data_IF_942664430438
#
_entry.id   IF_942664430438
#
_cell.length_a   1.000
_cell.length_b   1.000
_cell.length_c   1.000
_cell.angle_alpha   90.00
_cell.angle_beta   90.00
_cell.angle_gamma   90.00
#
_symmetry.space_group_name_H-M   'P 1'
#
loop_
_entity.id
_entity.type
_entity.pdbx_description
1 polymer ?
#
# COMPACT_ATOMS: atom_id res chain seq x y z
N UNK A 1 -33.95 -31.35 0.17
CA UNK A 1 -32.83 -30.33 -0.49
C UNK A 1 -32.00 -29.72 -0.10
N UNK A 2 -31.54 -30.28 0.98
CA UNK A 2 -30.09 -29.78 2.14
C UNK A 2 -28.86 -29.98 1.46
N UNK A 3 -29.03 -31.73 0.57
CA UNK A 3 -27.81 -32.05 -0.14
C UNK A 3 -27.22 -31.55 -1.23
N UNK A 4 -28.01 -30.90 -2.01
CA UNK A 4 -27.77 -30.10 -3.17
C UNK A 4 -26.91 -28.75 -3.09
N UNK A 5 -27.50 -28.36 -1.83
CA UNK A 5 -26.10 -27.10 -1.82
C UNK A 5 -25.32 -27.10 -0.78
N UNK A 6 -24.87 -28.60 -0.45
CA UNK A 6 -23.49 -28.94 0.01
C UNK A 6 -22.76 -28.72 -1.00
N UNK A 7 -22.86 -29.79 -2.04
CA UNK A 7 -22.34 -29.83 -3.34
C UNK A 7 -22.25 -29.50 -3.96
N UNK A 8 -23.05 -27.61 -3.93
CA UNK A 8 -22.43 -25.98 -5.01
C UNK A 8 -21.93 -26.28 -4.17
N UNK A 9 -21.66 -25.67 -2.51
CA UNK A 9 -20.37 -25.38 -1.52
C UNK A 9 -19.30 -25.86 -2.00
N UNK A 10 -19.76 -27.31 -1.85
CA UNK A 10 -17.51 -27.89 -2.42
C UNK A 10 -17.64 -27.91 -3.53
N UNK A 11 -18.45 -27.70 -4.54
CA UNK A 11 -18.05 -27.47 -5.77
C UNK A 11 -16.97 -25.77 -5.94
N UNK A 12 -17.67 -25.25 -5.43
CA UNK A 12 -17.45 -23.73 -5.42
C UNK A 12 -15.88 -23.75 -4.53
N UNK A 13 -15.83 -24.20 -3.54
CA UNK A 13 -14.44 -24.96 -3.07
C UNK A 13 -13.84 -24.61 -3.68
N UNK A 14 -13.80 -25.94 -4.23
CA UNK A 14 -12.70 -26.41 -5.37
C UNK A 14 -12.09 -25.51 -6.78
N UNK A 15 -13.52 -24.53 -6.97
CA UNK A 15 -13.23 -23.54 -8.12
C UNK A 15 -12.29 -22.48 -7.54
N UNK A 16 -12.56 -22.11 -6.37
CA UNK A 16 -11.63 -20.94 -6.02
C UNK A 16 -10.55 -21.33 -5.39
N UNK A 17 -10.26 -22.77 -4.90
CA UNK A 17 -8.84 -22.99 -4.75
C UNK A 17 -8.22 -23.41 -6.35
N UNK A 18 -8.68 -23.87 -7.28
CA UNK A 18 -7.78 -24.19 -8.43
C UNK A 18 -7.81 -22.72 -9.20
N UNK A 19 -8.53 -21.62 -8.93
CA UNK A 19 -7.96 -20.19 -8.92
C UNK A 19 -7.31 -20.04 -8.75
N UNK A 20 -7.27 -19.77 -7.28
CA UNK A 20 -5.92 -19.50 -6.52
C UNK A 20 -4.30 -20.58 -6.61
N UNK A 21 -4.56 -21.36 -7.00
CA UNK A 21 -3.20 -22.14 -7.70
C UNK A 21 -2.83 -21.83 -8.88
N UNK A 22 -3.54 -21.33 -9.78
CA UNK A 22 -3.36 -20.57 -10.94
C UNK A 22 -2.87 -19.12 -11.34
N UNK A 23 -3.66 -18.32 -9.73
CA UNK A 23 -2.80 -16.63 -9.84
C UNK A 23 -1.94 -16.95 -8.66
N UNK A 24 -1.66 -18.14 -8.18
CA UNK A 24 -0.53 -17.92 -7.00
C UNK A 24 0.67 -17.63 -7.96
N UNK A 25 1.62 -18.03 -8.63
CA UNK A 25 2.43 -17.71 -9.50
C UNK A 25 2.36 -16.44 -10.15
N UNK A 26 1.79 -16.04 -11.07
CA UNK A 26 1.62 -14.81 -11.25
C UNK A 26 1.95 -13.81 -10.50
N UNK A 27 0.94 -14.03 -9.27
CA UNK A 27 0.97 -12.78 -8.13
C UNK A 27 2.62 -13.01 -7.08
N UNK A 28 3.46 -13.80 -7.64
CA UNK A 28 4.40 -13.95 -6.86
C UNK A 28 5.65 -13.51 -8.05
N UNK A 29 5.16 -13.55 -9.17
CA UNK A 29 6.28 -12.88 -9.93
C UNK A 29 5.93 -11.02 -10.07
N UNK A 30 4.37 -10.70 -9.95
CA UNK A 30 4.35 -9.64 -9.66
C UNK A 30 4.45 -9.32 -8.56
N UNK A 31 4.91 -9.41 -7.52
CA UNK A 31 5.59 -9.18 -6.16
C UNK A 31 7.23 -9.36 -6.34
N UNK A 32 7.87 -10.13 -7.15
CA UNK A 32 8.92 -9.98 -7.10
C UNK A 32 9.86 -8.98 -7.68
N UNK A 33 8.65 -8.80 -8.96
CA UNK A 33 9.00 -7.49 -9.86
C UNK A 33 8.68 -6.39 -9.26
N UNK A 34 7.61 -6.11 -8.37
CA UNK A 34 7.06 -5.12 -7.44
C UNK A 34 8.41 -4.95 -6.85
N UNK A 35 8.71 -5.89 -6.28
CA UNK A 35 9.70 -5.81 -4.83
C UNK A 35 10.38 -4.67 -4.97
N UNK A 36 11.59 -3.54 -5.49
CA UNK A 36 11.68 -2.58 -5.64
C UNK A 36 10.67 -1.82 -5.53
N UNK A 37 9.56 -1.57 -6.35
CA UNK A 37 8.63 -0.42 -6.45
C UNK A 37 8.01 -0.36 -5.06
N UNK A 38 7.78 -1.35 -4.18
CA UNK A 38 7.05 -1.81 -2.70
C UNK A 38 7.87 -1.07 -2.18
N UNK A 39 9.46 -1.09 -2.01
CA UNK A 39 10.21 -1.09 -1.18
C UNK A 39 10.52 0.64 -0.88
N UNK A 40 11.21 1.31 -2.39
CA UNK A 40 10.15 2.65 -2.68
C UNK A 40 9.35 3.16 -1.73
N UNK A 41 7.95 2.72 -1.83
CA UNK A 41 6.85 2.52 -1.53
C UNK A 41 6.67 3.12 0.27
N UNK A 42 7.68 2.03 0.51
CA UNK A 42 7.59 2.19 2.32
C UNK A 42 8.65 2.66 2.97
N UNK A 43 9.88 3.56 2.05
CA UNK A 43 10.42 4.19 2.42
C UNK A 43 9.64 5.55 2.91
N UNK A 44 8.37 5.80 1.33
CA UNK A 44 7.65 6.98 1.86
C UNK A 44 6.53 6.67 2.62
N UNK A 45 5.70 5.80 3.00
CA UNK A 45 5.18 5.18 4.53
C UNK A 45 6.19 5.47 5.44
N UNK A 46 7.14 5.13 5.45
CA UNK A 46 8.36 5.73 7.06
C UNK A 46 8.14 7.02 7.19
N UNK A 47 8.61 7.63 6.35
CA UNK A 47 7.99 8.85 6.39
C UNK A 47 6.73 9.62 6.72
N UNK A 48 5.92 8.70 6.23
CA UNK A 48 4.36 9.38 6.33
C UNK A 48 4.46 9.37 8.45
N UNK A 49 5.22 8.09 8.56
CA UNK A 49 4.41 8.26 9.98
C UNK A 49 5.08 9.21 10.96
N UNK A 50 6.13 10.15 10.36
CA UNK A 50 6.26 11.08 10.71
C UNK A 50 5.21 12.15 11.10
N UNK A 51 4.23 11.81 10.73
CA UNK A 51 2.98 12.75 10.60
C UNK A 51 1.70 12.34 11.19
N UNK A 52 1.02 13.25 11.64
CA UNK A 52 -0.18 12.53 12.20
C UNK A 52 -1.53 12.39 11.15
N UNK A 53 -2.92 11.91 11.54
CA UNK A 53 -3.94 11.84 10.47
C UNK A 53 -4.30 13.28 9.72
N UNK A 54 -4.90 13.05 8.69
CA UNK A 54 -5.39 14.03 7.89
C UNK A 54 -6.82 14.92 8.17
N UNK A 55 -6.13 15.98 8.91
CA UNK A 55 -7.19 17.04 9.12
C UNK A 55 -8.05 17.74 7.99
N UNK A 56 -9.05 17.60 7.81
CA UNK A 56 -10.23 17.81 6.66
C UNK A 56 -10.50 19.89 7.03
N UNK A 57 -9.99 20.45 6.77
CA UNK A 57 -10.26 22.38 7.09
C UNK A 57 -11.68 22.40 6.37
N UNK A 58 -12.40 23.31 6.81
CA UNK A 58 -14.22 24.32 6.38
C UNK A 58 -14.06 24.52 4.99
N UNK A 59 -12.61 24.92 4.61
CA UNK A 59 -12.62 25.56 3.23
C UNK A 59 -12.54 23.76 1.43
N UNK A 60 -12.01 22.83 2.42
CA UNK A 60 -12.21 22.15 2.18
C UNK A 60 -10.53 21.11 2.14
N UNK A 61 -9.89 21.57 2.21
CA UNK A 61 -8.04 21.86 2.10
C UNK A 61 -7.87 20.53 3.60
N UNK A 62 -6.88 19.86 3.17
CA UNK A 62 -6.26 18.74 4.48
C UNK A 62 -5.34 19.35 4.44
N UNK A 63 -4.70 19.13 6.05
CA UNK A 63 -3.65 19.35 6.54
C UNK A 63 -3.46 18.23 7.15
N UNK A 64 -2.18 18.09 6.82
CA UNK A 64 -1.43 16.79 7.86
C UNK A 64 -0.03 17.14 8.67
N UNK A 65 -0.08 17.34 9.60
CA UNK A 65 0.64 17.58 10.77
C UNK A 65 1.80 16.92 11.10
N UNK A 66 2.70 17.42 11.42
CA UNK A 66 4.07 16.23 11.58
C UNK A 66 3.97 16.10 13.30
N UNK A 67 4.27 14.95 13.71
CA UNK A 67 4.19 14.48 14.94
C UNK A 67 5.44 15.25 15.69
N UNK A 68 5.55 15.56 17.20
CA UNK A 68 6.39 16.33 17.95
C UNK A 68 7.49 15.73 18.35
N UNK A 69 7.29 14.37 17.96
CA UNK A 69 8.70 13.16 18.45
C UNK A 69 9.20 13.08 16.95
N UNK A 70 8.66 13.30 15.95
CA UNK A 70 9.73 12.76 14.52
C UNK A 70 11.20 13.15 14.45
N UNK A 71 11.70 12.59 14.01
CA UNK A 71 13.57 13.11 13.91
C UNK A 71 13.38 14.62 12.96
N UNK A 72 14.09 15.16 12.80
CA UNK A 72 14.33 16.22 12.51
C UNK A 72 14.03 16.26 10.87
N UNK A 73 13.84 17.20 10.24
CA UNK A 73 13.47 17.25 8.52
C UNK A 73 15.01 17.25 8.48
N UNK A 74 15.50 16.81 7.21
CA UNK A 74 16.80 17.20 5.97
C UNK A 74 17.09 18.38 6.14
N UNK A 75 18.18 18.97 5.94
CA UNK A 75 18.35 20.58 6.11
C UNK A 75 17.96 21.01 4.52
N UNK A 76 17.23 21.45 4.11
CA UNK A 76 16.84 22.06 2.59
C UNK A 76 18.01 22.52 1.59
N UNK A 77 18.62 22.94 2.41
CA UNK A 77 20.18 23.46 1.84
C UNK A 77 21.30 22.42 1.79
N UNK A 78 20.99 21.40 2.08
CA UNK A 78 22.01 19.87 1.91
C UNK A 78 21.55 19.30 0.61
N UNK A 79 20.13 19.47 0.08
CA UNK A 79 19.38 18.68 -0.79
C UNK A 79 20.76 19.55 -2.23
N UNK A 80 21.17 18.89 -3.22
CA UNK A 80 21.81 19.65 -4.40
C UNK A 80 20.87 20.54 -5.59
N UNK A 81 21.08 21.41 -5.80
CA UNK A 81 20.27 22.60 -6.44
C UNK A 81 20.13 21.74 -7.57
N UNK A 82 18.76 21.34 -7.51
CA UNK A 82 18.08 20.82 -8.82
C UNK A 82 17.88 19.76 -8.76
N UNK A 83 16.21 19.47 -8.83
CA UNK A 83 15.54 18.99 -10.08
C UNK A 83 14.33 18.65 -9.58
N UNK A 84 13.34 19.78 -9.75
CA UNK A 84 12.32 19.88 -9.63
C UNK A 84 11.47 20.13 -11.44
N UNK A 85 11.40 18.97 -12.02
CA UNK A 85 11.14 18.58 -13.51
C UNK A 85 9.18 18.55 -13.55
N UNK A 86 9.46 19.57 -13.56
CA UNK A 86 7.52 20.33 -13.81
C UNK A 86 7.04 20.17 -15.11
#
# INVERSE_FOLDING_TARGET
MSEGLGLLGEGMQMFLKGLGDELEPHMRDFAEAAEPALARLMELIDDLDAYQLPERLPNGDIIIRRKPNAPPLPDPEARPEGEIEI
#
